data_IF_992845901135
#
_entry.id   IF_992845901135
#
_cell.length_a   1.000
_cell.length_b   1.000
_cell.length_c   1.000
_cell.angle_alpha   90.00
_cell.angle_beta   90.00
_cell.angle_gamma   90.00
#
_symmetry.space_group_name_H-M   'P 1'
#
loop_
_entity.id
_entity.type
_entity.pdbx_description
1 polymer ?
#
# COMPACT_ATOMS: atom_id res chain seq x y z
N UNK A 1 7.53 -3.10 -3.89
CA UNK A 1 7.23 -3.63 -2.46
C UNK A 1 5.36 -3.26 -2.38
N UNK A 2 4.53 -4.02 -1.85
CA UNK A 2 3.64 -3.80 -1.72
C UNK A 2 3.69 -3.44 -0.28
N UNK A 3 1.91 -2.36 0.38
CA UNK A 3 2.10 -2.09 1.46
C UNK A 3 0.19 -2.50 1.56
N UNK A 4 -0.45 -3.45 2.21
CA UNK A 4 -1.71 -3.79 2.28
C UNK A 4 -1.86 -3.66 3.66
N UNK A 5 -3.38 -3.12 3.95
CA UNK A 5 -3.37 -3.03 5.39
C UNK A 5 -5.83 -2.79 5.12
N UNK A 6 -6.38 -3.20 6.35
CA UNK A 6 -7.67 -2.47 6.19
C UNK A 6 -7.47 -1.40 7.37
N UNK A 7 -8.99 -1.08 7.51
CA UNK A 7 -8.77 0.25 7.96
C UNK A 7 -10.56 0.32 8.69
N UNK A 8 -10.72 0.50 10.09
CA UNK A 8 -11.75 0.89 10.21
C UNK A 8 -12.78 2.30 9.45
N UNK A 9 -14.05 1.88 9.29
CA UNK A 9 -14.81 3.02 8.38
C UNK A 9 -14.60 3.92 8.75
N UNK A 10 -14.55 4.13 10.63
CA UNK A 10 -14.68 5.32 10.95
C UNK A 10 -13.31 6.18 10.79
N UNK A 11 -12.00 5.45 10.27
CA UNK A 11 -10.70 6.13 10.15
C UNK A 11 -10.61 6.23 8.86
N UNK A 12 -11.35 5.82 7.82
CA UNK A 12 -11.04 5.56 6.56
C UNK A 12 -10.54 7.17 5.63
N UNK A 13 -11.52 8.16 5.98
CA UNK A 13 -11.93 9.31 5.48
C UNK A 13 -10.29 10.21 5.79
N UNK A 14 -9.46 9.75 7.05
CA UNK A 14 -7.91 10.62 7.78
C UNK A 14 -7.37 9.86 6.98
N UNK A 15 -7.38 8.09 6.94
CA UNK A 15 -6.48 7.34 6.34
C UNK A 15 -6.50 7.87 4.61
N UNK A 16 -7.45 7.73 3.91
CA UNK A 16 -7.09 7.99 2.54
C UNK A 16 -6.54 9.42 2.34
N UNK A 17 -7.33 10.57 3.17
CA UNK A 17 -6.42 11.82 2.96
C UNK A 17 -5.21 12.16 3.26
N UNK A 18 -4.56 11.47 4.32
CA UNK A 18 -3.31 11.72 5.25
C UNK A 18 -2.32 11.02 3.72
N UNK A 19 -2.14 9.80 3.66
CA UNK A 19 -2.15 8.78 2.65
C UNK A 19 -1.95 9.47 1.35
N UNK A 20 -2.77 10.12 0.69
CA UNK A 20 -2.51 10.22 -0.46
C UNK A 20 -1.67 12.61 -0.09
N UNK A 21 -2.22 12.85 0.36
CA UNK A 21 -1.85 14.26 0.54
C UNK A 21 -0.64 14.90 1.18
N UNK A 22 -0.08 13.36 1.74
CA UNK A 22 1.05 13.91 2.37
C UNK A 22 2.56 12.38 2.56
N UNK A 23 1.50 11.29 2.66
CA UNK A 23 2.40 10.11 2.90
C UNK A 23 2.92 9.56 1.81
N UNK A 24 2.22 9.70 0.88
CA UNK A 24 3.01 9.64 -0.90
C UNK A 24 3.67 10.75 -1.23
N UNK A 25 3.32 12.11 -1.24
CA UNK A 25 4.46 12.67 -1.73
C UNK A 25 5.86 12.96 -1.06
N UNK A 26 5.78 12.58 0.10
CA UNK A 26 6.83 11.81 0.97
C UNK A 26 7.86 10.88 0.51
N UNK A 27 7.22 9.90 0.74
CA UNK A 27 7.87 8.58 0.07
C UNK A 27 8.27 8.64 -0.96
N UNK A 28 7.31 9.40 -2.02
CA UNK A 28 8.41 9.74 -3.67
C UNK A 28 8.79 10.81 -3.66
N UNK A 29 9.70 11.53 -2.31
CA UNK A 29 10.55 11.90 -2.53
C UNK A 29 12.06 11.17 -1.93
N UNK A 30 12.12 10.00 -1.18
CA UNK A 30 12.82 9.06 -1.11
C UNK A 30 13.79 8.76 -2.01
N UNK A 31 15.36 9.07 -2.45
CA UNK A 31 15.84 8.66 -3.67
C UNK A 31 15.71 6.56 -3.66
N UNK A 32 15.38 6.54 -5.14
CA UNK A 32 15.24 5.04 -5.02
C UNK A 32 13.40 5.03 -5.31
N UNK A 33 12.93 5.51 -4.83
CA UNK A 33 11.49 5.33 -5.13
C UNK A 33 11.23 6.03 -6.42
N UNK A 34 10.30 5.26 -7.53
CA UNK A 34 10.21 5.43 -8.54
C UNK A 34 8.94 5.86 -9.05
N UNK A 35 8.40 4.93 -7.90
CA UNK A 35 6.37 5.12 -8.24
C UNK A 35 6.19 4.72 -6.84
N UNK A 36 4.49 5.43 -6.61
CA UNK A 36 3.88 4.67 -5.91
C UNK A 36 1.97 4.44 -6.03
N UNK A 37 1.53 3.88 -6.35
CA UNK A 37 0.05 3.99 -6.85
C UNK A 37 -0.65 2.93 -5.62
N UNK A 38 -1.86 3.63 -5.58
CA UNK A 38 -2.68 2.98 -4.75
C UNK A 38 -3.91 2.09 -5.31
N UNK A 39 -4.29 1.06 -4.53
CA UNK A 39 -5.60 0.39 -5.16
C UNK A 39 -6.20 0.60 -4.15
N UNK A 40 -7.73 0.03 -4.39
CA UNK A 40 -8.69 -0.30 -3.10
C UNK A 40 -9.38 -1.86 -3.76
N UNK A 41 -9.36 -2.77 -3.46
CA UNK A 41 -9.78 -4.07 -3.28
C UNK A 41 -11.68 -4.01 -4.03
N UNK A 42 -11.54 -4.53 -5.30
CA UNK A 42 -13.12 -4.63 -5.91
C UNK A 42 -13.50 -6.23 -5.85
N UNK A 43 -14.98 -6.22 -6.26
CA UNK A 43 -15.36 -7.33 -6.52
C UNK A 43 -14.62 -7.97 -7.85
N UNK A 44 -13.84 -9.32 -7.72
CA UNK A 44 -13.75 -9.85 -9.01
C UNK A 44 -15.03 -11.30 -8.69
N UNK A 45 -15.02 -11.29 -10.45
CA UNK A 45 -15.99 -11.95 -10.73
C UNK A 45 -15.05 -12.56 -12.08
N UNK A 46 -15.25 -13.81 -12.23
CA UNK A 46 -14.20 -14.40 -13.58
C UNK A 46 -15.01 -15.89 -14.38
N UNK A 47 -14.81 -16.16 -15.40
CA UNK A 47 -15.01 -17.18 -16.17
C UNK A 47 -13.97 -18.41 -16.11
N UNK A 48 -13.82 -19.38 -14.89
CA UNK A 48 -13.19 -20.78 -15.00
C UNK A 48 -13.70 -22.08 -15.39
N UNK A 49 -13.29 -22.43 -16.22
CA UNK A 49 -13.61 -24.11 -17.05
C UNK A 49 -15.35 -23.33 -17.80
N UNK A 50 -16.08 -22.39 -18.16
CA UNK A 50 -17.15 -22.46 -18.51
C UNK A 50 -17.87 -21.88 -17.31
N UNK A 51 -17.31 -21.52 -16.26
CA UNK A 51 -18.27 -21.23 -15.38
C UNK A 51 -17.87 -20.12 -14.50
N UNK A 52 -18.70 -18.42 -14.65
CA UNK A 52 -18.25 -17.44 -14.24
C UNK A 52 -18.59 -17.62 -12.19
N UNK A 53 -17.62 -17.41 -12.03
CA UNK A 53 -17.31 -17.60 -10.25
C UNK A 53 -16.83 -15.69 -9.67
N UNK A 54 -17.19 -16.00 -8.35
CA UNK A 54 -17.18 -14.82 -7.92
C UNK A 54 -15.53 -15.04 -7.26
N UNK A 55 -14.42 -14.20 -7.28
CA UNK A 55 -13.47 -13.96 -6.46
C UNK A 55 -13.51 -13.86 -4.90
N UNK A 56 -13.16 -15.13 -4.16
CA UNK A 56 -13.29 -14.85 -2.73
C UNK A 56 -11.52 -14.08 -2.32
N UNK A 57 -12.24 -13.26 -1.34
CA UNK A 57 -11.11 -12.31 -1.02
C UNK A 57 -9.95 -12.72 0.27
N UNK A 58 -11.18 -13.38 0.49
CA UNK A 58 -10.47 -13.78 2.07
C UNK A 58 -10.31 -12.87 2.84
N UNK A 59 -9.11 -13.34 3.64
CA UNK A 59 -8.57 -12.30 4.69
C UNK A 59 -7.58 -10.86 3.68
N UNK A 60 -7.73 -11.13 2.58
CA UNK A 60 -6.99 -10.01 1.78
C UNK A 60 -7.43 -8.90 2.01
N UNK A 61 -6.26 -7.66 2.37
CA UNK A 61 -6.73 -6.21 2.99
C UNK A 61 -6.92 -5.82 1.56
N UNK A 62 -7.90 -4.49 2.50
CA UNK A 62 -8.92 -3.37 1.44
C UNK A 62 -7.75 -2.42 0.85
N UNK A 63 -7.14 -1.89 0.87
CA UNK A 63 -6.37 -1.13 0.55
C UNK A 63 -4.74 -1.70 0.31
N UNK A 64 -4.22 -1.68 -0.60
CA UNK A 64 -2.41 -1.55 -1.00
C UNK A 64 -2.42 -0.31 -1.86
N UNK A 65 -1.10 -0.01 -1.22
CA UNK A 65 -0.01 0.92 -2.25
C UNK A 65 1.40 -0.34 -2.36
N UNK A 66 1.20 0.29 -4.11
CA UNK A 66 2.11 -0.42 -4.18
C UNK A 66 3.63 0.62 -4.91
N UNK A 67 4.60 -0.06 -3.98
CA UNK A 67 5.77 1.05 -4.43
C UNK A 67 6.97 0.27 -5.48
N UNK A 68 7.08 1.06 -6.60
CA UNK A 68 8.43 0.53 -7.41
C UNK A 68 9.77 1.57 -6.75
N UNK A 69 10.51 0.40 -6.91
CA UNK A 69 11.86 0.99 -6.04
C UNK A 69 12.95 0.58 -6.96
N UNK A 70 13.79 0.88 -7.23
CA UNK A 70 15.09 1.09 -8.33
C UNK A 70 16.25 -0.06 -7.01
N UNK A 71 15.91 -0.36 -5.79
CA UNK A 71 16.28 -1.36 -5.22
C UNK A 71 16.10 -1.56 -3.66
N UNK A 72 15.95 -2.92 -3.37
CA UNK A 72 15.62 -3.60 -1.82
C UNK A 72 16.13 -2.22 -0.73
N UNK A 73 17.08 -2.26 -1.38
CA UNK A 73 18.33 -1.18 -0.32
C UNK A 73 17.86 -0.27 0.01
N UNK A 74 16.08 0.87 -0.67
CA UNK A 74 15.48 1.79 -0.19
C UNK A 74 15.11 1.37 1.06
N UNK A 75 14.46 0.36 1.29
CA UNK A 75 13.00 0.42 2.06
C UNK A 75 14.01 0.43 3.57
N UNK A 76 15.93 0.18 3.69
CA UNK A 76 16.48 0.42 5.07
C UNK A 76 17.32 1.87 4.59
N UNK A 77 17.06 2.33 4.34
CA UNK A 77 17.87 3.79 4.15
C UNK A 77 17.34 4.86 5.12
N UNK A 78 18.32 5.52 5.40
CA UNK A 78 18.01 6.99 6.34
C UNK A 78 17.19 7.61 5.82
N UNK A 79 16.83 7.82 4.39
CA UNK A 79 15.78 8.75 3.91
C UNK A 79 14.67 8.17 4.16
N UNK A 80 14.14 6.81 3.71
CA UNK A 80 12.86 6.13 3.87
C UNK A 80 12.62 6.00 5.32
N UNK A 81 13.25 5.58 6.29
CA UNK A 81 13.53 5.71 7.90
C UNK A 81 12.79 7.34 8.88
N UNK A 82 13.38 8.43 7.95
CA UNK A 82 13.12 9.90 8.32
C UNK A 82 11.52 10.29 7.43
N UNK A 83 11.13 9.60 6.25
CA UNK A 83 10.40 10.22 5.60
C UNK A 83 8.62 9.28 6.12
N UNK A 84 9.04 8.30 6.89
CA UNK A 84 7.80 7.68 7.27
C UNK A 84 7.27 8.43 8.72
N UNK A 85 8.60 9.12 9.72
CA UNK A 85 8.15 9.72 10.37
C UNK A 85 7.63 10.70 10.03
N UNK A 86 7.38 11.32 9.15
CA UNK A 86 6.57 13.02 9.00
C UNK A 86 5.32 12.95 8.55
N UNK A 87 4.78 14.39 8.77
CA UNK A 87 3.84 14.86 8.69
C UNK A 87 2.52 14.13 9.90
N UNK A 88 1.33 13.48 9.39
CA UNK A 88 0.32 13.41 10.18
C UNK A 88 0.22 11.50 10.06
N UNK A 89 1.24 11.02 9.11
CA UNK A 89 0.98 9.69 9.39
C UNK A 89 1.26 8.71 10.60
N UNK A 90 2.30 9.33 11.42
CA UNK A 90 2.66 8.33 12.40
C UNK A 90 1.95 8.57 13.35
N UNK A 91 1.42 9.83 13.96
CA UNK A 91 0.46 9.82 15.09
C UNK A 91 -1.06 9.51 14.95
N UNK A 92 -1.92 10.22 13.29
CA UNK A 92 -3.02 10.24 13.44
C UNK A 92 -3.59 8.99 12.58
N UNK A 93 -2.24 8.35 11.82
CA UNK A 93 -3.16 7.15 10.94
C UNK A 93 -2.08 5.85 11.29
N UNK A 94 -1.07 5.52 11.44
CA UNK A 94 -0.17 4.34 11.72
C UNK A 94 -1.03 3.39 12.84
N UNK A 95 -1.39 4.21 13.97
CA UNK A 95 -1.70 3.23 15.27
C UNK A 95 -3.36 2.79 14.44
N UNK A 96 -3.99 2.77 13.42
CA UNK A 96 -5.82 2.49 13.30
C UNK A 96 -5.24 1.52 12.64
N UNK A 97 -5.16 1.20 11.30
CA UNK A 97 -4.71 0.55 9.87
C UNK A 97 -4.38 -1.16 10.84
N UNK A 98 -5.05 -2.10 10.31
CA UNK A 98 -4.78 -3.45 11.07
C UNK A 98 -4.92 -4.57 9.75
N UNK A 99 -4.53 -5.94 10.03
CA UNK A 99 -4.48 -6.71 9.01
C UNK A 99 -3.08 -6.37 8.15
N UNK A 100 -1.55 -6.05 8.37
CA UNK A 100 -0.92 -5.24 7.55
C UNK A 100 -0.14 -6.24 7.14
N UNK A 101 0.28 -6.51 5.39
CA UNK A 101 1.10 -6.94 5.23
C UNK A 101 2.27 -6.21 3.99
N UNK A 102 3.27 -6.71 4.65
CA UNK A 102 4.28 -6.00 2.98
C UNK A 102 5.32 -7.08 2.77
N UNK A 103 4.85 -7.09 1.25
CA UNK A 103 5.54 -8.02 0.47
C UNK A 103 6.84 -6.94 -0.38
N UNK A 104 7.94 -7.86 -0.67
CA UNK A 104 9.01 -7.70 -1.49
C UNK A 104 8.32 -8.32 -2.97
N UNK A 105 8.33 -7.82 -3.70
CA UNK A 105 7.48 -8.53 -5.25
C UNK A 105 9.13 -8.00 -6.24
N UNK A 106 9.53 -8.94 -6.98
CA UNK A 106 10.48 -8.37 -8.21
C UNK A 106 10.12 -9.08 -9.59
N UNK A 107 9.85 -7.62 -10.61
CA UNK A 107 9.49 -8.38 -11.26
C UNK A 107 10.50 -9.38 -12.26
N UNK A 108 9.78 -10.17 -12.91
CA UNK A 108 10.79 -11.01 -13.97
C UNK A 108 10.74 -10.76 -15.19
N UNK A 109 11.63 -10.92 -15.81
CA UNK A 109 12.00 -10.42 -17.17
C UNK A 109 10.89 -11.46 -18.14
N UNK A 110 10.40 -11.08 -19.31
CA UNK A 110 9.29 -11.24 -19.92
C UNK A 110 9.84 -11.53 -21.44
#
# INVERSE_FOLDING_TARGET
>A
MSASMDVAREAEAVFNEVYNQEHIPMLRSVPGVLSVVRFERAELRMSIWGEVIAGQAGDSPQYTALYELDSPDVLVSAEWAEAIERGRWPKDVRPHPFNRRHVLWRRLPS
#
